data_IF_527264570267
#
_entry.id   IF_527264570267
#
_cell.length_a   1.000
_cell.length_b   1.000
_cell.length_c   1.000
_cell.angle_alpha   90.00
_cell.angle_beta   90.00
_cell.angle_gamma   90.00
#
_symmetry.space_group_name_H-M   'P 1'
#
loop_
_entity.id
_entity.type
_entity.pdbx_description
1 polymer ?
#
# COMPACT_ATOMS: atom_id res chain seq x y z
N UNK A 1 9.81 -1.24 -21.16
CA UNK A 1 9.08 -1.41 -20.21
C UNK A 1 9.75 -0.44 -19.16
N UNK A 2 9.26 0.93 -18.18
CA UNK A 2 10.03 1.30 -17.02
C UNK A 2 9.17 0.11 -16.08
N UNK A 3 9.96 -0.34 -15.10
CA UNK A 3 9.48 -1.49 -14.15
C UNK A 3 9.22 -0.41 -13.15
N UNK A 4 8.50 0.16 -13.22
CA UNK A 4 7.27 0.81 -11.88
C UNK A 4 6.10 0.51 -11.46
N UNK A 5 5.64 0.93 -10.46
CA UNK A 5 4.09 0.49 -10.19
C UNK A 5 2.95 0.38 -11.01
N UNK A 6 2.54 -0.43 -10.90
CA UNK A 6 0.76 -0.21 -12.05
C UNK A 6 -0.20 0.31 -10.91
N UNK A 7 -1.34 0.70 -11.15
CA UNK A 7 -2.19 1.32 -10.21
C UNK A 7 -2.57 1.11 -9.33
N UNK A 8 -3.01 -0.61 -9.44
CA UNK A 8 -3.44 -1.40 -8.89
C UNK A 8 -2.49 -1.26 -7.11
N UNK A 9 -0.85 -2.08 -7.69
CA UNK A 9 0.13 -2.07 -6.47
C UNK A 9 0.00 -0.33 -6.00
N UNK A 10 -0.33 0.95 -6.46
CA UNK A 10 -0.13 2.00 -5.28
C UNK A 10 -1.51 1.92 -4.70
N UNK A 11 -2.83 1.50 -5.33
CA UNK A 11 -4.11 1.41 -4.46
C UNK A 11 -3.50 0.35 -3.02
N UNK A 12 -3.04 -0.65 -3.43
CA UNK A 12 -2.94 -1.55 -2.20
C UNK A 12 -1.55 -0.61 -1.27
N UNK A 13 -0.69 0.06 -1.52
CA UNK A 13 0.53 0.38 -1.06
C UNK A 13 -0.31 1.53 -0.07
N UNK A 14 -2.13 2.16 -0.62
CA UNK A 14 -2.08 3.37 0.21
C UNK A 14 -3.70 2.39 1.22
N UNK A 15 -4.32 1.03 0.78
CA UNK A 15 -4.45 -0.01 1.72
C UNK A 15 -3.74 -0.06 2.96
N UNK A 16 -2.77 -0.83 2.52
CA UNK A 16 -1.69 -0.67 3.91
C UNK A 16 -1.50 -0.13 4.62
N UNK A 17 -0.91 1.35 3.64
CA UNK A 17 -0.55 2.33 4.75
C UNK A 17 -1.17 2.88 5.56
N UNK A 18 -2.79 2.84 5.14
CA UNK A 18 -4.25 3.19 6.13
C UNK A 18 -4.70 2.01 6.93
N UNK A 19 -4.25 0.36 6.79
CA UNK A 19 -4.84 -0.74 7.85
C UNK A 19 -4.26 -0.50 8.66
N UNK A 20 -2.42 -0.51 8.97
CA UNK A 20 -1.35 -1.05 9.70
C UNK A 20 -0.38 0.15 9.74
N UNK A 21 -0.28 1.10 8.86
CA UNK A 21 0.83 1.88 9.06
C UNK A 21 0.43 3.24 9.97
N UNK A 22 -0.56 3.67 10.28
CA UNK A 22 -1.06 4.57 10.86
C UNK A 22 -1.33 3.84 12.58
N UNK A 23 -1.68 5.11 13.06
CA UNK A 23 -2.03 4.43 14.76
C UNK A 23 -2.99 6.19 14.71
N UNK A 24 -4.20 5.54 15.33
CA UNK A 24 -5.41 4.60 15.17
C UNK A 24 -5.32 4.52 13.80
N UNK A 25 -5.52 3.09 13.61
CA UNK A 25 -5.67 2.65 11.96
C UNK A 25 -6.86 3.20 11.24
N UNK A 26 -6.53 4.04 10.30
CA UNK A 26 -7.97 4.71 9.28
C UNK A 26 -8.76 3.69 8.53
N UNK A 27 -8.12 2.52 7.82
CA UNK A 27 -8.97 1.22 7.75
C UNK A 27 -8.80 -0.04 8.54
N UNK A 28 -10.06 -0.46 8.78
CA UNK A 28 -10.28 -2.18 8.86
C UNK A 28 -9.44 -3.11 8.10
N UNK A 29 -8.79 -4.20 8.44
CA UNK A 29 -8.62 -5.28 7.51
C UNK A 29 -10.35 -6.31 7.50
N UNK A 30 -10.61 -5.95 6.38
CA UNK A 30 -12.21 -6.55 6.06
C UNK A 30 -12.08 -8.05 6.16
N UNK A 31 -10.62 -8.82 5.51
CA UNK A 31 -10.55 -10.25 5.25
C UNK A 31 -10.01 -10.66 6.60
N UNK A 32 -9.86 -10.04 7.35
CA UNK A 32 -9.79 -10.78 8.87
C UNK A 32 -11.16 -10.90 9.85
N UNK A 33 -11.63 -9.78 9.14
CA UNK A 33 -12.92 -9.04 10.36
C UNK A 33 -14.13 -9.79 9.30
N UNK A 34 -14.48 -10.28 8.00
CA UNK A 34 -15.14 -10.96 7.64
C UNK A 34 -14.25 -12.20 6.85
N UNK A 35 -13.93 -13.23 7.42
CA UNK A 35 -13.20 -14.34 6.30
C UNK A 35 -14.13 -14.87 5.28
N UNK A 36 -15.70 -15.14 5.91
CA UNK A 36 -16.68 -15.83 5.07
C UNK A 36 -17.08 -14.94 3.87
N UNK A 37 -16.92 -13.37 4.10
CA UNK A 37 -17.18 -12.76 2.94
C UNK A 37 -15.55 -12.62 2.16
N UNK A 38 -15.49 -12.76 2.51
CA UNK A 38 -13.78 -11.74 1.65
C UNK A 38 -12.59 -13.08 1.76
N UNK A 39 -13.10 -14.65 1.07
CA UNK A 39 -11.92 -15.31 1.30
C UNK A 39 -11.50 -15.83 -0.03
N UNK A 40 -11.98 -15.29 -0.98
CA UNK A 40 -11.49 -15.53 -2.33
C UNK A 40 -11.61 -16.86 -3.45
N UNK A 41 -12.27 -17.69 -2.43
CA UNK A 41 -12.94 -19.21 -2.76
C UNK A 41 -14.51 -18.82 -3.56
N UNK A 42 -15.21 -17.63 -3.56
CA UNK A 42 -16.14 -17.01 -3.89
C UNK A 42 -16.61 -17.23 -5.66
N UNK A 43 -17.28 -18.20 -5.92
CA UNK A 43 -17.26 -17.96 -7.46
C UNK A 43 -17.29 -17.12 -7.87
N UNK A 44 -17.02 -16.20 -9.25
CA UNK A 44 -17.82 -15.05 -9.81
C UNK A 44 -19.04 -15.32 -10.14
N UNK A 45 -19.99 -16.00 -10.03
CA UNK A 45 -21.66 -16.03 -10.12
C UNK A 45 -22.29 -15.87 -9.05
N UNK A 46 -21.85 -16.20 -8.06
CA UNK A 46 -22.21 -15.74 -6.53
C UNK A 46 -21.48 -14.57 -5.73
N UNK A 47 -20.65 -13.77 -6.24
CA UNK A 47 -20.50 -12.01 -5.84
C UNK A 47 -21.24 -11.67 -5.78
N UNK A 48 -21.23 -10.76 -4.80
CA UNK A 48 -22.33 -9.84 -4.13
C UNK A 48 -21.86 -8.53 -4.31
N UNK A 49 -22.09 -7.80 -5.58
CA UNK A 49 -21.78 -6.18 -4.82
C UNK A 49 -22.46 -5.98 -4.64
N UNK A 50 -22.19 -4.68 -3.03
CA UNK A 50 -22.87 -3.77 -2.76
C UNK A 50 -23.28 -4.10 -1.68
N UNK A 51 -23.41 -5.56 -0.92
CA UNK A 51 -23.60 -5.75 -0.13
C UNK A 51 -23.49 -5.18 1.25
N UNK A 52 -24.37 -5.40 1.94
CA UNK A 52 -24.44 -4.73 3.40
C UNK A 52 -23.37 -5.63 4.28
N UNK A 53 -22.40 -4.80 4.33
CA UNK A 53 -21.69 -5.15 6.09
C UNK A 53 -22.24 -5.40 7.16
N UNK A 54 -21.86 -6.43 7.99
CA UNK A 54 -22.07 -6.06 9.50
C UNK A 54 -21.61 -4.98 9.85
N UNK A 55 -21.58 -3.99 10.93
CA UNK A 55 -21.34 -2.85 11.72
C UNK A 55 -19.95 -3.39 12.20
N UNK A 56 -19.29 -2.67 11.60
CA UNK A 56 -17.53 -2.40 11.94
C UNK A 56 -17.37 -2.60 13.44
N UNK A 57 -16.66 -3.20 14.13
CA UNK A 57 -16.32 -3.55 15.67
C UNK A 57 -16.06 -1.93 15.93
N UNK A 58 -16.37 -1.54 17.18
CA UNK A 58 -15.92 -0.28 17.62
C UNK A 58 -14.00 0.10 17.75
N UNK A 59 -13.63 0.94 17.38
CA UNK A 59 -12.12 1.63 16.75
C UNK A 59 -12.29 3.14 17.36
N UNK A 60 -10.84 3.22 17.80
CA UNK A 60 -10.18 4.33 18.54
C UNK A 60 -10.41 5.10 16.93
N UNK A 61 -11.16 6.57 16.66
CA UNK A 61 -11.03 7.17 15.09
C UNK A 61 -9.63 7.50 15.03
N UNK A 62 -9.06 7.69 13.90
CA UNK A 62 -7.74 8.16 13.23
C UNK A 62 -8.49 9.48 12.86
N UNK A 63 -7.40 10.62 13.64
CA UNK A 63 -7.95 12.32 13.43
C UNK A 63 -7.48 12.95 12.40
N UNK A 64 -6.18 12.27 11.75
CA UNK A 64 -5.63 13.17 11.29
C UNK A 64 -6.39 13.28 9.69
N UNK A 65 -5.70 14.20 9.23
CA UNK A 65 -6.39 15.60 8.28
C UNK A 65 -6.05 13.94 6.61
N UNK A 66 -6.51 14.41 5.43
CA UNK A 66 -6.20 14.13 4.65
C UNK A 66 -4.37 14.77 4.02
N UNK A 67 -4.26 15.81 4.33
CA UNK A 67 -2.59 16.33 4.28
C UNK A 67 -2.11 16.01 5.15
N UNK A 68 -2.04 15.79 6.61
CA UNK A 68 -1.16 14.83 7.69
C UNK A 68 -0.91 13.28 6.63
N UNK A 69 -1.97 12.44 6.46
CA UNK A 69 -1.98 11.25 6.31
C UNK A 69 -1.30 10.91 4.48
N UNK A 70 -1.61 11.93 3.80
CA UNK A 70 -0.55 12.17 2.50
C UNK A 70 0.92 12.04 2.90
N UNK A 71 1.73 13.10 3.65
CA UNK A 71 2.73 13.28 3.84
C UNK A 71 3.16 11.89 5.00
N UNK A 72 2.44 12.11 5.66
CA UNK A 72 2.68 10.49 6.56
C UNK A 72 2.81 8.62 5.53
N UNK A 73 1.79 9.12 4.36
CA UNK A 73 2.17 7.96 3.25
C UNK A 73 3.54 8.23 2.46
N UNK A 74 3.93 9.23 2.46
CA UNK A 74 5.51 9.23 1.88
C UNK A 74 6.49 9.38 2.59
N UNK A 75 6.29 10.29 3.72
CA UNK A 75 7.36 9.26 4.58
C UNK A 75 7.59 7.91 5.30
N UNK A 76 6.47 7.26 5.32
CA UNK A 76 6.59 5.61 5.56
C UNK A 76 7.14 5.38 4.40
N UNK A 77 6.85 5.47 3.13
CA UNK A 77 7.83 4.47 2.25
C UNK A 77 8.64 4.88 1.41
N UNK A 78 9.06 6.13 2.11
CA UNK A 78 10.85 6.91 2.09
C UNK A 78 11.32 5.66 2.62
N UNK A 79 10.98 5.92 4.60
CA UNK A 79 11.68 4.82 5.06
C UNK A 79 11.60 3.44 4.60
N UNK A 80 10.32 2.86 4.07
CA UNK A 80 10.37 1.72 4.14
C UNK A 80 11.27 0.53 3.56
N UNK A 81 11.65 -0.52 3.53
CA UNK A 81 12.63 -1.56 3.28
C UNK A 81 12.50 -2.35 2.27
N UNK A 82 12.20 -2.14 1.12
CA UNK A 82 11.58 -2.89 0.01
C UNK A 82 12.63 -3.85 -0.09
N UNK A 83 13.68 -4.36 0.28
CA UNK A 83 14.54 -4.82 -0.17
C UNK A 83 14.55 -6.40 0.98
N UNK A 84 14.00 -6.20 2.33
CA UNK A 84 14.05 -6.92 3.25
C UNK A 84 12.75 -7.02 3.35
N UNK A 85 12.06 -6.53 3.27
CA UNK A 85 10.53 -6.01 4.07
C UNK A 85 9.48 -6.72 2.67
N UNK A 86 8.51 -7.36 2.59
CA UNK A 86 7.20 -7.32 1.89
C UNK A 86 6.06 -7.66 2.18
N UNK A 87 4.99 -6.88 1.55
CA UNK A 87 3.66 -5.72 2.36
C UNK A 87 2.44 -7.31 1.99
N UNK A 88 1.60 -7.28 3.17
CA UNK A 88 0.51 -8.46 2.67
C UNK A 88 -1.14 -7.48 2.87
N UNK A 89 -1.18 -7.52 2.43
CA UNK A 89 -3.12 -6.83 2.50
C UNK A 89 -3.84 -7.45 3.53
N UNK A 90 -3.75 -9.24 2.69
CA UNK A 90 -5.03 -9.63 3.18
C UNK A 90 -4.55 -10.10 4.99
N UNK A 91 -2.90 -9.85 5.21
CA UNK A 91 -3.03 -9.63 6.89
C UNK A 91 -3.10 -8.22 7.30
N UNK A 92 -3.10 -7.54 6.79
CA UNK A 92 -2.40 -5.66 6.88
C UNK A 92 -1.29 -5.60 7.54
N UNK A 93 -0.13 -5.94 6.95
CA UNK A 93 1.52 -6.08 7.98
C UNK A 93 2.23 -6.12 6.98
N UNK A 94 3.58 -6.12 7.09
CA UNK A 94 4.65 -6.40 6.80
C UNK A 94 5.26 -7.34 7.50
N UNK A 95 5.85 -8.39 6.45
CA UNK A 95 6.79 -9.31 6.71
C UNK A 95 8.07 -9.61 6.10
N UNK A 96 8.83 -10.64 6.70
CA UNK A 96 10.25 -11.03 5.86
C UNK A 96 10.72 -11.23 4.52
N UNK A 97 11.07 -11.08 3.59
CA UNK A 97 11.41 -11.41 2.32
C UNK A 97 11.71 -12.58 1.87
N UNK A 98 12.48 -13.19 3.23
CA UNK A 98 13.11 -14.70 3.51
C UNK A 98 12.59 -15.85 3.96
N UNK A 99 10.98 -14.88 4.28
CA UNK A 99 9.65 -16.40 4.26
C UNK A 99 9.30 -16.87 2.61
N UNK A 100 9.42 -15.64 2.04
CA UNK A 100 9.20 -16.19 0.75
C UNK A 100 9.33 -16.99 -0.34
N UNK A 101 9.26 -17.29 -1.44
CA UNK A 101 9.92 -18.44 -2.10
C UNK A 101 11.05 -18.09 -2.55
N UNK A 102 11.92 -18.85 -3.30
CA UNK A 102 12.79 -18.65 -4.30
C UNK A 102 12.58 -18.18 -5.35
N UNK A 103 11.44 -18.42 -6.04
CA UNK A 103 10.74 -17.64 -7.52
C UNK A 103 10.53 -16.35 -6.98
N UNK A 104 10.43 -15.82 -5.78
CA UNK A 104 10.24 -14.26 -5.64
C UNK A 104 11.54 -13.50 -5.76
N UNK A 105 12.72 -14.23 -5.43
CA UNK A 105 14.18 -13.02 -5.29
C UNK A 105 14.16 -12.75 -6.26
N UNK A 106 13.66 -12.86 -7.66
CA UNK A 106 13.36 -12.01 -9.26
C UNK A 106 13.39 -10.83 -9.09
N UNK A 107 11.81 -10.44 -8.34
CA UNK A 107 11.28 -8.59 -8.01
C UNK A 107 11.85 -8.22 -6.85
N UNK A 108 11.65 -6.89 -7.26
CA UNK A 108 12.83 -6.10 -6.36
C UNK A 108 11.65 -5.28 -5.21
N UNK A 109 10.27 -5.04 -5.08
CA UNK A 109 9.12 -4.94 -4.56
C UNK A 109 8.39 -6.16 -4.60
N UNK A 110 7.64 -6.52 -3.35
CA UNK A 110 6.69 -7.64 -2.71
C UNK A 110 5.78 -6.81 -2.32
N UNK A 111 4.48 -7.06 -2.60
CA UNK A 111 3.31 -6.55 -2.52
C UNK A 111 2.23 -7.95 -2.60
N UNK A 112 1.76 -8.21 -1.48
CA UNK A 112 1.15 -9.78 -1.82
C UNK A 112 -0.77 -9.14 -1.76
N UNK A 113 -1.28 -9.57 -2.80
CA UNK A 113 -2.32 -9.73 -3.59
C UNK A 113 -3.42 -10.11 -2.39
N UNK A 114 -4.43 -9.44 -2.06
CA UNK A 114 -5.76 -10.20 -0.89
C UNK A 114 -5.96 -11.53 -1.19
N UNK A 115 -6.13 -11.92 -2.10
CA UNK A 115 -6.66 -13.24 -2.75
C UNK A 115 -6.49 -14.53 -3.07
N UNK A 116 -4.99 -13.95 -4.07
CA UNK A 116 -4.37 -14.97 -4.66
C UNK A 116 -3.02 -14.86 -4.26
N UNK A 117 -3.02 -14.06 -3.48
CA UNK A 117 -1.55 -14.05 -2.85
C UNK A 117 -0.19 -13.86 -3.20
N UNK A 118 0.13 -13.49 -5.18
CA UNK A 118 0.67 -13.42 -5.63
C UNK A 118 1.10 -12.03 -5.84
N UNK A 119 2.32 -11.79 -5.86
CA UNK A 119 3.11 -9.98 -6.08
C UNK A 119 2.71 -9.59 -7.11
N UNK A 120 1.56 -8.34 -6.44
CA UNK A 120 1.16 -7.11 -7.51
C UNK A 120 2.41 -6.37 -8.50
N UNK A 121 3.27 -6.14 -8.11
CA UNK A 121 4.85 -5.68 -8.16
C UNK A 121 5.32 -6.42 -9.41
N UNK A 122 5.17 -7.12 -9.69
CA UNK A 122 5.90 -8.31 -10.37
C UNK A 122 6.81 -7.46 -11.58
N UNK A 123 6.46 -5.95 -12.10
CA UNK A 123 7.34 -5.28 -13.18
C UNK A 123 8.32 -4.93 -12.17
N UNK A 124 8.31 -4.39 -11.43
CA UNK A 124 10.02 -4.10 -9.98
C UNK A 124 10.68 -5.51 -10.36
N UNK A 125 11.84 -5.53 -11.89
CA UNK A 125 12.77 -6.93 -11.36
C UNK A 125 13.98 -6.34 -10.98
N UNK A 126 14.15 -5.22 -11.37
CA UNK A 126 15.63 -4.41 -11.61
C UNK A 126 16.15 -3.73 -10.40
N UNK A 127 16.91 -3.64 -10.10
CA UNK A 127 17.20 -3.04 -8.62
C UNK A 127 17.24 -1.07 -8.95
N UNK A 128 17.73 -0.65 -10.13
CA UNK A 128 17.29 0.77 -10.08
C UNK A 128 16.10 0.84 -10.39
N UNK A 129 15.18 0.39 -10.77
CA UNK A 129 13.66 0.63 -10.54
C UNK A 129 13.21 0.45 -9.33
N UNK A 130 13.82 -0.30 -8.05
CA UNK A 130 13.70 -0.19 -6.86
C UNK A 130 13.98 1.08 -6.26
N UNK A 131 15.23 1.69 -6.92
CA UNK A 131 15.77 2.28 -6.42
C UNK A 131 14.87 3.96 -6.78
N UNK A 132 14.75 4.03 -7.71
CA UNK A 132 14.36 5.13 -8.32
C UNK A 132 12.81 5.26 -7.32
N UNK A 133 11.93 4.30 -7.13
CA UNK A 133 10.84 4.45 -7.09
C UNK A 133 11.21 5.01 -5.40
N UNK A 134 12.14 4.07 -4.64
CA UNK A 134 12.72 5.08 -3.52
C UNK A 134 12.78 6.41 -3.40
N UNK A 135 13.63 7.04 -4.28
CA UNK A 135 14.16 8.35 -4.56
C UNK A 135 12.88 9.15 -4.74
N UNK A 136 11.83 8.43 -5.58
CA UNK A 136 10.06 9.39 -5.95
C UNK A 136 9.35 9.43 -4.73
N UNK A 137 9.38 8.33 -3.57
CA UNK A 137 9.01 9.11 -2.36
C UNK A 137 9.63 9.83 -1.61
N UNK A 138 11.17 9.56 -1.62
CA UNK A 138 12.08 10.91 -0.82
C UNK A 138 11.92 12.29 -0.84
N UNK A 139 11.66 12.33 -2.53
CA UNK A 139 11.26 13.40 -3.15
C UNK A 139 9.90 14.04 -3.04
N UNK A 140 9.08 13.23 -2.94
CA UNK A 140 7.54 13.69 -2.63
C UNK A 140 7.47 14.11 -0.96
N UNK A 141 8.34 13.24 0.05
CA UNK A 141 8.48 13.49 1.41
C UNK A 141 8.82 14.70 1.59
N UNK A 142 10.36 14.84 0.59
CA UNK A 142 11.08 16.06 1.16
C UNK A 142 10.32 17.66 0.51
N UNK A 143 9.07 17.47 -0.56
CA UNK A 143 8.70 18.52 -1.11
C UNK A 143 7.41 19.02 0.03
N UNK A 144 7.31 18.62 0.87
CA UNK A 144 6.21 18.75 2.18
C UNK A 144 6.88 18.47 3.31
N UNK A 145 8.15 18.07 3.90
CA UNK A 145 9.08 18.54 4.91
C UNK A 145 10.58 18.50 4.73
N UNK A 146 10.93 19.25 3.57
CA UNK A 146 12.34 19.92 3.73
C UNK A 146 12.63 20.88 3.97
N UNK A 147 13.98 21.51 3.94
CA UNK A 147 14.07 23.49 4.42
C UNK A 147 13.56 23.87 3.07
N UNK A 148 13.34 23.38 1.85
CA UNK A 148 12.44 24.24 0.82
C UNK A 148 11.18 23.67 0.62
N UNK A 149 10.30 23.22 1.57
CA UNK A 149 8.73 22.88 1.73
C UNK A 149 8.00 23.99 1.57
N UNK A 150 7.45 23.84 0.66
CA UNK A 150 6.42 25.36 0.50
C UNK A 150 4.91 24.94 -0.17
N UNK A 151 3.79 25.49 0.10
CA UNK A 151 2.33 25.36 -0.33
C UNK A 151 2.60 24.58 -1.77
N UNK A 152 1.86 23.27 -1.64
CA UNK A 152 1.65 22.57 -2.87
C UNK A 152 1.26 23.65 -3.80
N UNK A 153 2.08 23.73 -4.85
CA UNK A 153 1.25 24.59 -6.11
C UNK A 153 1.05 23.64 -7.24
N UNK A 154 -0.59 23.55 -7.28
CA UNK A 154 -1.21 22.69 -7.64
C UNK A 154 -1.37 23.04 -9.40
N UNK A 155 -1.40 24.28 -9.61
CA UNK A 155 -0.67 24.43 -11.09
C UNK A 155 0.15 24.06 -11.91
N UNK A 156 1.31 23.24 -11.17
CA UNK A 156 2.56 22.91 -11.29
C UNK A 156 2.19 21.27 -12.06
N UNK A 157 1.31 20.80 -11.28
CA UNK A 157 0.63 19.53 -11.69
C UNK A 157 -0.86 18.69 -12.44
N UNK A 158 -0.60 20.35 -13.42
CA UNK A 158 -1.64 20.09 -14.65
C UNK A 158 -3.27 19.01 -13.63
N UNK A 159 -3.73 19.29 -12.58
CA UNK A 159 -5.04 19.43 -12.14
C UNK A 159 -5.67 20.47 -12.18
N UNK A 160 -6.45 20.03 -13.07
CA UNK A 160 -7.74 21.47 -13.00
C UNK A 160 -8.83 20.71 -12.26
#
# INVERSE_FOLDING_TARGET
MSGTFNSYSLILLVLHFLQCATMPPVLPNLQMLHPEIFNGHCGLDNLELFRNLPPLPACELNRNTVGELLIAFFDYYAKFDFVNKAISINRGCVFNRSDLTTSSRRFKVFIEEPFDHENTARCVTRVESAKYIKQVFIAARNAFLGANAGAPLLRLIDVH
#
